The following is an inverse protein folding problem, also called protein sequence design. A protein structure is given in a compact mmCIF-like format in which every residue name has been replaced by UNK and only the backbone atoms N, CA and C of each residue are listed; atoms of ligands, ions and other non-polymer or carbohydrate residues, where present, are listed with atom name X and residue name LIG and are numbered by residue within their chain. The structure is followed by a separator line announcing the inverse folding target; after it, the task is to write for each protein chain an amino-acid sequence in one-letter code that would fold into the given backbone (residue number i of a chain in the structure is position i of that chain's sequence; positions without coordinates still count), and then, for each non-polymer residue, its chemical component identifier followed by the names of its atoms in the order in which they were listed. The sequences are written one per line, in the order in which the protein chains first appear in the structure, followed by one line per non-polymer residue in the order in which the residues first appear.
data_IF_739133788557
#
_entry.id   IF_739133788557
#
_cell.length_a   1.000
_cell.length_b   1.000
_cell.length_c   1.000
_cell.angle_alpha   90.00
_cell.angle_beta   90.00
_cell.angle_gamma   90.00
#
_symmetry.space_group_name_H-M   'P 1'
#
loop_
_entity.id
_entity.type
_entity.pdbx_description
1 polymer ?
#
# COMPACT_ATOMS: atom_id res chain seq x y z
N UNK A 1 -4.46 -40.61 0.07
CA UNK A 1 -4.54 -39.72 -1.00
C UNK A 1 -5.66 -38.64 -0.10
N UNK A 2 -5.84 -38.01 0.52
CA UNK A 2 -6.32 -37.09 1.08
C UNK A 2 -6.28 -36.45 2.15
N UNK A 3 -4.94 -35.22 1.74
CA UNK A 3 -4.46 -34.08 2.57
C UNK A 3 -3.59 -32.85 1.90
N UNK A 4 -3.76 -33.00 0.68
CA UNK A 4 -2.90 -31.59 -0.19
C UNK A 4 -3.87 -30.44 0.26
N UNK A 5 -5.39 -30.51 0.14
CA UNK A 5 -5.92 -29.13 0.16
C UNK A 5 -6.21 -28.38 1.19
N UNK A 6 -5.63 -28.30 2.11
CA UNK A 6 -5.50 -27.03 2.94
C UNK A 6 -4.25 -26.06 3.38
N UNK A 7 -3.86 -25.82 2.84
CA UNK A 7 -2.46 -25.03 2.52
C UNK A 7 -2.45 -23.85 1.58
N UNK A 8 -3.40 -23.53 1.24
CA UNK A 8 -3.11 -22.07 0.12
C UNK A 8 -3.93 -21.09 0.93
N UNK A 9 -3.47 -20.62 2.29
CA UNK A 9 -3.87 -19.39 2.79
C UNK A 9 -3.00 -19.11 3.66
N UNK A 10 -1.90 -17.77 3.09
CA UNK A 10 -1.18 -16.79 3.62
C UNK A 10 -0.45 -15.99 2.73
N UNK A 11 -0.56 -15.18 2.13
CA UNK A 11 -0.05 -14.62 1.25
C UNK A 11 -1.36 -13.55 1.10
N UNK A 12 -1.93 -12.62 1.72
CA UNK A 12 -3.20 -11.60 1.17
C UNK A 12 -2.38 -10.65 2.22
N UNK A 13 -1.70 -9.62 1.66
CA UNK A 13 -1.49 -7.91 2.02
C UNK A 13 -3.08 -7.79 1.94
N UNK A 14 -3.72 -7.60 2.93
CA UNK A 14 -5.05 -6.81 3.38
C UNK A 14 -4.64 -5.27 3.78
N UNK A 15 -4.73 -4.77 2.99
CA UNK A 15 -5.30 -3.00 3.21
C UNK A 15 -6.38 -3.34 3.46
N UNK A 16 -7.13 -3.19 4.10
CA UNK A 16 -8.74 -3.04 4.35
C UNK A 16 -9.47 -2.00 5.63
N UNK A 17 -9.55 -0.95 5.14
CA UNK A 17 -10.32 0.56 6.03
C UNK A 17 -11.38 -0.27 6.51
N UNK A 18 -11.51 -0.87 7.92
CA UNK A 18 -12.80 -1.31 7.74
C UNK A 18 -13.80 -0.36 8.93
N UNK A 19 -15.06 0.45 8.46
CA UNK A 19 -15.40 1.14 9.97
C UNK A 19 -15.66 -0.27 10.58
N UNK A 20 -15.08 0.13 12.56
CA UNK A 20 -15.69 -0.73 13.16
C UNK A 20 -15.85 -0.09 14.13
N UNK A 21 -17.52 0.34 14.43
CA UNK A 21 -18.62 0.70 15.60
C UNK A 21 -18.20 -0.14 16.68
N UNK A 22 -17.46 0.86 17.33
CA UNK A 22 -17.38 0.26 18.90
C UNK A 22 -18.55 -0.24 20.19
N UNK A 23 -18.66 -1.24 20.08
CA UNK A 23 -19.77 -1.86 21.23
C UNK A 23 -19.17 -2.04 22.85
N UNK A 24 -19.81 -1.31 23.49
CA UNK A 24 -19.49 -1.29 24.81
C UNK A 24 -19.55 -2.89 25.74
N UNK A 25 -18.28 -2.81 26.10
CA UNK A 25 -18.15 -4.24 26.90
C UNK A 25 -18.00 -4.07 28.52
N UNK A 26 -19.13 -4.60 28.37
CA UNK A 26 -19.14 -4.12 30.69
C UNK A 26 -18.75 -5.37 31.16
N UNK A 27 -18.11 -4.57 32.27
CA UNK A 27 -17.43 -5.56 33.43
C UNK A 27 -17.96 -6.25 34.09
N UNK A 28 -17.44 -7.55 34.25
CA UNK A 28 -17.31 -8.45 35.18
C UNK A 28 -16.52 -9.40 35.40
N UNK A 29 -15.78 -8.59 36.31
CA UNK A 29 -15.20 -9.30 37.18
C UNK A 29 -15.50 -10.52 38.46
N UNK A 30 -15.75 -11.52 38.50
CA UNK A 30 -15.77 -12.30 39.52
C UNK A 30 -14.51 -12.75 40.16
N UNK A 31 -14.80 -12.01 41.15
CA UNK A 31 -13.57 -12.78 42.14
C UNK A 31 -13.47 -14.05 42.79
N UNK A 32 -12.60 -15.03 42.54
CA UNK A 32 -12.22 -15.85 43.45
C UNK A 32 -10.67 -15.96 43.88
N UNK A 33 -11.22 -16.44 45.20
CA UNK A 33 -10.67 -17.12 46.29
C UNK A 33 -9.34 -17.06 46.60
N UNK A 34 -8.42 -16.38 47.25
CA UNK A 34 -6.68 -17.20 47.90
C UNK A 34 -6.92 -18.61 48.18
N UNK A 35 -5.95 -19.10 47.78
CA UNK A 35 -4.92 -20.33 48.56
C UNK A 35 -3.33 -19.84 48.10
N UNK A 36 -2.80 -19.39 49.30
CA UNK A 36 -1.34 -19.48 49.04
C UNK A 36 -0.44 -20.62 48.66
N UNK A 37 -0.01 -20.55 47.74
CA UNK A 37 1.23 -21.65 47.38
C UNK A 37 2.27 -20.30 47.02
N UNK A 38 3.41 -20.45 47.01
CA UNK A 38 4.65 -19.83 46.97
C UNK A 38 4.69 -19.06 45.53
N UNK A 39 4.45 -18.18 45.28
CA UNK A 39 4.62 -17.35 44.70
C UNK A 39 6.27 -17.31 43.68
N UNK A 40 6.22 -18.44 42.94
CA UNK A 40 7.43 -17.92 41.53
C UNK A 40 6.79 -17.47 41.00
N UNK A 41 6.91 -15.99 40.52
CA UNK A 41 6.59 -15.17 39.26
C UNK A 41 7.26 -16.13 38.36
N UNK A 42 6.57 -16.62 37.43
CA UNK A 42 7.17 -17.21 35.94
C UNK A 42 7.50 -15.99 35.14
N UNK A 43 8.55 -15.96 35.07
CA UNK A 43 9.77 -14.94 34.23
C UNK A 43 9.12 -15.43 32.95
N UNK A 44 8.99 -14.85 31.87
CA UNK A 44 8.45 -15.59 30.67
C UNK A 44 9.84 -16.27 30.18
N UNK A 45 9.07 -17.29 30.01
CA UNK A 45 9.67 -18.77 28.96
C UNK A 45 10.11 -18.38 28.26
N UNK A 46 11.26 -18.98 27.36
CA UNK A 46 11.97 -19.14 25.63
C UNK A 46 11.63 -20.39 25.24
N UNK A 47 10.73 -19.57 24.13
CA UNK A 47 9.97 -20.83 23.42
C UNK A 47 11.05 -21.64 22.27
N UNK A 48 11.76 -20.86 21.52
CA UNK A 48 12.49 -21.25 20.49
C UNK A 48 13.70 -20.44 20.77
N UNK A 49 14.74 -20.75 20.10
CA UNK A 49 16.02 -19.75 19.72
C UNK A 49 16.94 -20.07 18.26
N UNK A 50 17.05 -19.31 17.58
CA UNK A 50 17.12 -19.35 16.10
C UNK A 50 18.44 -18.42 15.47
N UNK A 51 19.31 -18.58 15.71
CA UNK A 51 20.74 -18.00 15.43
C UNK A 51 20.61 -16.99 16.70
N UNK A 52 20.73 -15.98 16.45
CA UNK A 52 21.43 -14.83 17.60
C UNK A 52 19.84 -14.19 17.97
N UNK A 53 18.48 -14.76 17.73
CA UNK A 53 17.40 -14.22 18.15
C UNK A 53 16.76 -15.18 19.22
N UNK A 54 15.99 -14.79 19.95
CA UNK A 54 15.13 -15.31 21.44
C UNK A 54 13.55 -15.02 20.93
N UNK A 55 12.80 -16.41 20.75
CA UNK A 55 11.57 -16.21 21.10
C UNK A 55 11.00 -16.44 22.69
N UNK A 56 10.22 -16.12 23.02
CA UNK A 56 9.51 -15.85 24.50
C UNK A 56 8.03 -16.42 23.99
N UNK A 57 7.84 -16.94 25.38
CA UNK A 57 6.24 -17.45 25.42
C UNK A 57 5.21 -16.56 24.84
N UNK A 58 5.77 -14.92 25.58
CA UNK A 58 4.63 -14.45 25.40
C UNK A 58 4.87 -13.23 23.62
N UNK A 59 5.78 -13.89 23.00
CA UNK A 59 5.79 -12.93 21.89
C UNK A 59 4.52 -13.80 21.42
N UNK A 60 4.65 -15.21 21.23
CA UNK A 60 3.54 -16.00 20.94
C UNK A 60 1.84 -15.38 21.06
N UNK A 61 1.87 -15.17 22.44
CA UNK A 61 0.80 -14.65 22.80
C UNK A 61 0.34 -13.31 22.25
N UNK A 62 1.05 -12.22 22.40
CA UNK A 62 1.33 -10.67 21.30
C UNK A 62 0.91 -10.98 19.90
N UNK A 63 1.33 -11.97 19.23
CA UNK A 63 1.28 -12.19 17.84
C UNK A 63 -0.41 -12.94 17.46
N UNK A 64 -1.00 -13.45 18.41
CA UNK A 64 -2.35 -14.21 18.85
C UNK A 64 -3.26 -12.87 19.07
N UNK A 65 -3.28 -11.94 19.71
CA UNK A 65 -3.62 -10.82 20.09
C UNK A 65 -3.69 -9.58 19.05
N UNK A 66 -2.49 -9.67 18.72
CA UNK A 66 -2.49 -8.69 16.70
C UNK A 66 -3.03 -9.22 15.91
N UNK A 67 -3.10 -10.05 15.88
CA UNK A 67 -4.10 -10.93 14.76
C UNK A 67 -5.44 -10.69 14.89
N UNK A 68 -6.07 -10.77 16.27
CA UNK A 68 -7.12 -10.34 16.58
C UNK A 68 -8.10 -9.51 16.66
N UNK A 69 -6.86 -8.54 16.79
CA UNK A 69 -7.22 -6.80 16.38
C UNK A 69 -7.33 -6.21 15.18
N UNK A 70 -6.60 -7.21 14.44
CA UNK A 70 -6.77 -6.64 13.18
C UNK A 70 -8.31 -7.70 12.34
N UNK A 71 -8.92 -8.32 13.25
CA UNK A 71 -9.95 -8.88 12.29
C UNK A 71 -9.85 -9.90 12.00
N UNK A 72 -8.75 -10.62 12.06
CA UNK A 72 -7.88 -11.56 11.30
C UNK A 72 -8.78 -13.27 12.23
N UNK A 73 -9.38 -14.50 11.07
CA UNK A 73 -10.05 -15.19 11.44
C UNK A 73 -9.08 -16.39 12.13
N UNK A 74 -8.81 -16.36 13.68
CA UNK A 74 -7.61 -17.09 14.74
C UNK A 74 -8.28 -18.62 14.58
N UNK A 75 -9.25 -18.91 14.25
CA UNK A 75 -10.22 -20.52 14.57
C UNK A 75 -9.78 -21.73 13.68
N UNK A 76 -8.73 -21.79 13.08
CA UNK A 76 -7.70 -22.39 12.11
C UNK A 76 -6.07 -22.29 12.87
N UNK A 77 -5.69 -21.20 13.75
CA UNK A 77 -4.37 -20.60 13.98
C UNK A 77 -4.09 -21.59 15.57
N UNK A 78 -3.13 -22.20 15.23
CA UNK A 78 -2.62 -23.05 16.91
C UNK A 78 -1.83 -21.79 17.23
N UNK A 79 -1.10 -22.10 18.77
CA UNK A 79 0.22 -21.91 19.29
C UNK A 79 1.23 -22.25 18.14
N UNK A 80 1.22 -23.84 18.00
CA UNK A 80 2.37 -24.44 17.10
C UNK A 80 2.35 -23.50 15.98
N UNK A 81 1.47 -23.31 15.11
CA UNK A 81 1.89 -22.97 13.77
C UNK A 81 1.90 -20.93 14.18
N UNK A 82 1.83 -20.15 14.95
CA UNK A 82 2.13 -19.43 15.44
C UNK A 82 3.93 -19.24 15.77
N UNK A 83 4.50 -20.44 16.70
CA UNK A 83 5.78 -20.31 16.72
C UNK A 83 6.65 -20.83 15.65
N UNK A 84 6.16 -21.84 15.11
CA UNK A 84 6.54 -21.69 13.56
C UNK A 84 6.64 -20.91 12.83
N UNK A 85 5.80 -19.77 12.42
CA UNK A 85 5.80 -18.43 11.64
C UNK A 85 6.94 -17.48 11.99
N UNK A 86 6.65 -17.46 13.14
CA UNK A 86 7.59 -16.67 14.37
C UNK A 86 9.73 -17.46 14.31
N UNK A 87 9.57 -18.28 14.31
CA UNK A 87 10.84 -19.07 14.15
C UNK A 87 11.13 -18.73 12.49
N UNK A 88 10.27 -19.06 11.09
CA UNK A 88 10.70 -18.49 10.29
C UNK A 88 11.03 -16.99 10.14
N UNK A 89 10.31 -16.17 10.56
CA UNK A 89 10.60 -14.75 10.43
C UNK A 89 12.03 -14.64 11.05
N UNK A 90 12.60 -15.34 12.14
CA UNK A 90 13.65 -15.34 13.10
C UNK A 90 14.90 -15.71 11.59
N UNK A 91 14.72 -16.75 11.02
CA UNK A 91 16.09 -16.93 10.14
C UNK A 91 15.56 -16.67 9.22
N UNK A 92 14.94 -15.91 8.46
CA UNK A 92 14.77 -14.52 7.74
C UNK A 92 15.76 -13.78 7.88
N UNK A 93 15.14 -12.99 9.25
CA UNK A 93 16.06 -11.96 9.77
C UNK A 93 17.90 -12.22 9.93
N UNK A 94 17.77 -13.56 10.69
CA UNK A 94 19.52 -14.00 11.02
C UNK A 94 19.95 -14.53 9.66
N UNK A 95 19.16 -14.56 8.53
CA UNK A 95 20.44 -14.63 7.02
C UNK A 95 20.58 -13.50 6.32
N UNK A 96 19.08 -12.76 6.68
CA UNK A 96 19.42 -11.16 6.12
C UNK A 96 20.79 -10.69 6.79
N UNK A 97 20.73 -10.35 7.97
CA UNK A 97 22.03 -10.21 8.52
C UNK A 97 23.33 -10.27 8.08
N UNK A 98 23.26 -12.07 7.52
CA UNK A 98 24.78 -12.61 7.41
C UNK A 98 24.97 -12.40 6.11
N UNK A 99 23.61 -12.21 5.05
CA UNK A 99 23.91 -11.90 3.93
C UNK A 99 24.59 -10.35 3.72
N UNK A 100 24.64 -9.39 5.10
CA UNK A 100 24.45 -7.85 4.55
C UNK A 100 23.21 -7.54 3.91
N UNK A 101 22.35 -7.89 4.43
CA UNK A 101 21.05 -6.68 3.74
C UNK A 101 20.63 -5.83 4.92
N UNK A 102 21.01 -4.97 4.55
CA UNK A 102 20.74 -3.54 5.47
C UNK A 102 19.54 -2.93 5.53
N UNK A 103 18.86 -2.84 6.69
CA UNK A 103 18.12 -1.84 6.79
C UNK A 103 18.30 -0.72 7.18
N UNK A 104 18.06 0.69 6.66
CA UNK A 104 18.42 1.83 7.75
C UNK A 104 17.89 2.07 8.75
N UNK A 105 18.17 2.35 9.69
CA UNK A 105 17.03 3.03 11.65
C UNK A 105 16.15 4.34 10.60
N UNK A 106 16.69 4.65 10.16
CA UNK A 106 15.72 5.56 9.56
C UNK A 106 14.13 5.58 8.62
N UNK A 107 14.17 4.34 7.96
CA UNK A 107 13.10 4.07 7.66
C UNK A 107 12.95 3.11 8.44
N UNK A 108 13.48 2.26 9.48
CA UNK A 108 12.13 1.80 10.96
C UNK A 108 11.58 2.85 11.32
N UNK A 109 12.38 4.03 11.56
CA UNK A 109 12.03 5.24 12.33
C UNK A 109 10.28 5.83 11.95
N UNK A 110 10.61 5.76 10.38
CA UNK A 110 9.78 6.04 9.50
C UNK A 110 8.55 5.45 9.89
N UNK A 111 8.79 3.93 8.94
CA UNK A 111 7.65 3.27 9.65
C UNK A 111 6.92 3.18 11.09
N UNK A 112 7.81 3.21 12.22
CA UNK A 112 7.45 3.13 13.32
C UNK A 112 6.41 4.28 13.80
N UNK A 113 7.09 5.25 13.56
CA UNK A 113 6.53 6.71 13.52
C UNK A 113 4.89 6.87 12.73
N UNK A 114 4.76 6.47 11.55
CA UNK A 114 3.71 6.39 10.64
C UNK A 114 2.87 5.19 11.62
N UNK A 115 3.09 4.25 12.10
CA UNK A 115 2.36 3.20 12.50
C UNK A 115 1.69 3.54 13.95
N UNK A 116 2.45 4.66 15.01
CA UNK A 116 2.05 4.98 16.27
C UNK A 116 1.30 6.51 15.76
N UNK A 117 0.94 6.67 14.47
CA UNK A 117 0.44 7.82 14.33
C UNK A 117 -1.12 7.22 13.91
N UNK A 118 -1.24 6.19 13.25
CA UNK A 118 -2.00 5.39 12.88
C UNK A 118 -3.07 5.01 14.01
N UNK A 119 -2.21 4.22 14.89
CA UNK A 119 -3.04 3.57 16.43
C UNK A 119 -3.22 4.94 16.98
N UNK A 120 -2.80 5.71 17.03
CA UNK A 120 -3.54 6.84 17.86
C UNK A 120 -4.43 7.80 17.48
N UNK A 121 -4.52 7.61 16.07
CA UNK A 121 -5.72 8.00 15.78
C UNK A 121 -7.05 6.83 16.04
N UNK A 122 -6.81 5.31 15.36
CA UNK A 122 -7.56 4.64 15.88
C UNK A 122 -7.97 4.72 17.14
N UNK A 123 -7.36 4.64 18.34
CA UNK A 123 -7.81 4.24 19.71
C UNK A 123 -8.40 5.48 20.33
N UNK A 124 -7.74 6.89 19.74
CA UNK A 124 -8.05 8.34 20.07
C UNK A 124 -7.09 9.34 20.75
N UNK A 125 -6.18 8.44 21.77
CA UNK A 125 -5.20 9.01 22.10
C UNK A 125 -3.67 8.45 22.60
N UNK A 126 -2.55 8.84 22.38
CA UNK A 126 -1.68 8.48 23.27
C UNK A 126 -1.91 7.81 24.66
N UNK A 127 -2.11 8.34 25.67
CA UNK A 127 -2.58 7.41 26.61
C UNK A 127 -3.48 6.37 26.95
N UNK A 128 -4.33 6.04 25.80
CA UNK A 128 -4.89 5.15 25.60
C UNK A 128 -4.21 4.13 24.65
N UNK A 129 -3.93 4.35 23.47
CA UNK A 129 -2.65 3.64 23.31
C UNK A 129 -1.53 3.48 24.25
N UNK A 130 -0.49 3.30 25.23
CA UNK A 130 -0.11 3.29 25.69
C UNK A 130 -1.31 2.33 27.06
N UNK A 131 -2.14 2.39 27.99
CA UNK A 131 -2.82 1.24 27.94
C UNK A 131 -3.16 -0.01 27.28
N UNK A 132 -3.00 0.82 26.50
CA UNK A 132 -4.07 -0.84 25.65
C UNK A 132 -2.80 -1.47 25.26
N UNK A 133 -1.74 -1.44 24.80
CA UNK A 133 -0.58 -1.72 24.75
C UNK A 133 0.63 -1.79 25.91
N UNK A 134 -0.38 -1.73 27.36
CA UNK A 134 0.52 -1.98 28.67
C UNK A 134 2.14 -1.87 28.72
N UNK A 135 2.14 -0.31 27.96
CA UNK A 135 3.61 0.21 27.61
C UNK A 135 3.53 2.04 28.95
N UNK A 136 4.79 2.06 29.81
CA UNK A 136 5.30 2.47 30.80
C UNK A 136 4.69 4.16 29.62
N UNK A 137 5.45 4.05 29.04
CA UNK A 137 5.85 5.88 27.78
C UNK A 137 5.95 5.08 26.59
N UNK A 138 6.08 6.87 25.74
CA UNK A 138 6.14 6.65 24.32
C UNK A 138 7.56 6.01 23.70
N UNK A 139 8.62 6.24 24.80
CA UNK A 139 9.64 5.89 24.39
C UNK A 139 9.82 4.43 24.33
N UNK A 140 9.69 3.59 25.65
CA UNK A 140 9.36 2.12 25.54
C UNK A 140 8.61 1.71 24.49
N UNK A 141 7.67 2.25 24.12
CA UNK A 141 6.74 1.79 23.34
C UNK A 141 7.21 1.62 21.52
N UNK A 142 7.74 2.99 21.27
CA UNK A 142 8.86 3.05 20.35
C UNK A 142 9.73 2.26 19.79
N UNK A 143 10.65 2.03 21.02
CA UNK A 143 11.84 1.08 20.75
C UNK A 143 11.48 -0.24 20.62
N UNK A 144 10.26 -0.67 21.19
CA UNK A 144 9.72 -2.03 20.62
C UNK A 144 9.19 -2.17 19.72
N UNK A 145 8.50 -1.43 19.11
CA UNK A 145 7.99 -1.30 17.55
C UNK A 145 8.94 -1.11 16.86
N UNK A 146 10.40 -0.49 16.93
CA UNK A 146 11.71 -0.46 15.98
C UNK A 146 12.13 -1.64 15.89
N UNK A 147 12.09 -2.36 17.09
CA UNK A 147 12.78 -3.92 17.27
C UNK A 147 11.79 -4.81 16.46
N UNK A 148 10.67 -5.03 16.26
CA UNK A 148 9.45 -5.67 15.99
C UNK A 148 9.49 -5.39 14.44
N UNK A 149 9.49 -3.85 13.94
CA UNK A 149 9.52 -3.54 12.62
C UNK A 149 10.96 -3.65 11.54
N UNK A 150 12.23 -3.59 12.26
CA UNK A 150 13.25 -4.35 12.30
C UNK A 150 13.44 -5.28 11.54
N UNK A 151 13.17 -6.51 12.59
CA UNK A 151 13.03 -7.91 12.49
C UNK A 151 12.25 -7.87 11.01
N UNK A 152 10.84 -7.06 11.36
CA UNK A 152 10.40 -7.95 10.15
C UNK A 152 10.23 -7.50 8.57
N UNK A 153 10.94 -6.37 8.52
CA UNK A 153 11.86 -5.47 7.06
C UNK A 153 12.85 -6.76 6.87
N UNK A 154 13.80 -6.99 7.25
CA UNK A 154 14.59 -7.50 7.34
C UNK A 154 14.23 -8.95 6.50
N UNK A 155 13.50 -9.91 7.34
CA UNK A 155 12.61 -10.96 6.82
C UNK A 155 11.79 -10.48 5.76
N UNK A 156 10.97 -9.24 5.60
CA UNK A 156 10.89 -9.52 4.14
C UNK A 156 11.84 -8.94 2.96
N UNK A 157 12.77 -8.54 3.15
CA UNK A 157 14.40 -8.24 2.12
C UNK A 157 14.57 -9.05 1.80
N UNK A 158 14.68 -10.46 2.64
CA UNK A 158 15.37 -11.81 2.89
C UNK A 158 14.08 -12.37 1.70
N UNK A 159 13.02 -12.57 2.02
CA UNK A 159 12.46 -13.60 1.08
C UNK A 159 12.26 -12.62 -0.01
N UNK A 160 12.13 -11.43 0.02
CA UNK A 160 12.40 -10.94 -1.85
C UNK A 160 13.31 -11.21 -2.69
N UNK A 161 14.36 -11.55 -1.63
CA UNK A 161 16.10 -11.64 -2.60
C UNK A 161 16.07 -12.59 -2.65
N UNK A 162 15.79 -13.56 -1.69
CA UNK A 162 15.22 -15.46 -2.60
C UNK A 162 14.29 -15.37 -3.92
N UNK A 163 13.44 -14.76 -3.86
CA UNK A 163 12.91 -14.78 -5.04
C UNK A 163 12.48 -14.15 -6.67
N UNK A 164 13.35 -12.71 -6.24
CA UNK A 164 13.75 -11.96 -6.90
C UNK A 164 14.46 -12.02 -8.57
N UNK A 165 15.02 -12.75 -8.62
CA UNK A 165 15.28 -13.49 -9.83
C UNK A 165 14.76 -14.76 -10.38
N UNK A 166 14.04 -15.25 -10.24
CA UNK A 166 12.93 -16.09 -10.07
C UNK A 166 11.70 -16.08 -11.54
N UNK A 167 12.30 -16.59 -12.59
CA UNK A 167 11.18 -15.90 -13.47
C UNK A 167 10.63 -17.68 -14.27
N UNK A 168 9.89 -17.43 -15.32
CA UNK A 168 9.30 -18.29 -15.37
C UNK A 168 9.16 -18.52 -16.84
N UNK A 169 9.27 -19.36 -17.49
CA UNK A 169 9.51 -19.60 -19.21
C UNK A 169 8.35 -20.09 -19.87
N UNK A 170 7.91 -19.79 -20.84
CA UNK A 170 6.71 -20.29 -21.55
C UNK A 170 6.29 -21.55 -21.61
N UNK A 171 7.51 -22.74 -21.47
CA UNK A 171 7.19 -24.00 -21.57
C UNK A 171 7.05 -24.39 -19.80
N UNK A 172 7.91 -24.10 -18.69
CA UNK A 172 7.25 -23.82 -17.50
C UNK A 172 5.67 -23.56 -17.08
N UNK A 173 5.10 -22.74 -18.06
CA UNK A 173 3.78 -21.98 -17.62
C UNK A 173 3.07 -23.21 -18.59
N UNK A 174 3.41 -23.53 -19.54
CA UNK A 174 2.61 -24.88 -19.84
C UNK A 174 3.07 -26.02 -19.29
N UNK A 175 4.12 -26.40 -18.80
CA UNK A 175 3.95 -27.44 -17.97
C UNK A 175 3.25 -27.77 -16.57
N UNK A 176 3.36 -26.44 -16.29
CA UNK A 176 2.38 -26.20 -15.14
C UNK A 176 1.17 -26.37 -14.92
N UNK A 177 0.18 -25.79 -15.91
CA UNK A 177 -1.35 -25.89 -16.28
C UNK A 177 -1.41 -27.20 -16.64
N UNK A 178 -0.75 -27.90 -17.29
CA UNK A 178 -1.36 -29.41 -17.85
C UNK A 178 -1.07 -30.44 -16.82
N UNK A 179 0.29 -30.03 -15.80
CA UNK A 179 0.02 -30.52 -14.22
C UNK A 179 -1.31 -30.83 -12.95
N UNK A 180 -2.33 -29.38 -13.66
CA UNK A 180 -3.42 -29.46 -12.76
C UNK A 180 -4.91 -30.37 -13.65
N UNK A 181 -5.11 -31.48 -13.08
CA UNK A 181 -5.81 -32.16 -14.05
C UNK A 181 -7.20 -30.95 -14.02
N UNK A 182 -8.45 -31.15 -15.09
CA UNK A 182 -9.25 -30.08 -15.66
C UNK A 182 -10.20 -29.83 -14.63
N UNK A 183 -10.51 -30.99 -13.90
CA UNK A 183 -11.80 -30.28 -12.89
C UNK A 183 -11.32 -29.82 -11.59
N UNK A 184 -9.88 -29.59 -11.50
CA UNK A 184 -8.91 -28.66 -10.45
C UNK A 184 -8.35 -27.11 -11.14
N UNK A 185 -8.98 -27.30 -12.45
CA UNK A 185 -8.41 -26.05 -12.92
C UNK A 185 -9.15 -24.89 -11.78
N UNK A 186 -8.24 -23.77 -11.92
CA UNK A 186 -8.90 -22.78 -11.46
C UNK A 186 -9.93 -22.10 -12.35
N UNK A 187 -11.06 -21.21 -11.16
CA UNK A 187 -12.42 -20.80 -12.21
C UNK A 187 -12.30 -19.45 -11.67
N UNK A 188 -11.81 -18.69 -12.78
CA UNK A 188 -11.49 -17.47 -12.91
C UNK A 188 -12.79 -16.67 -12.75
N UNK A 189 -12.98 -15.31 -12.37
CA UNK A 189 -14.24 -14.77 -11.86
C UNK A 189 -14.51 -13.89 -13.29
N UNK A 190 -15.95 -13.70 -13.35
CA UNK A 190 -16.32 -12.16 -14.64
C UNK A 190 -15.43 -10.85 -14.83
N UNK A 191 -15.27 -10.98 -15.61
CA UNK A 191 -14.21 -9.25 -16.06
C UNK A 191 -14.47 -8.46 -16.88
N UNK A 192 -13.89 -7.41 -17.07
CA UNK A 192 -14.40 -6.84 -17.67
C UNK A 192 -13.04 -5.87 -18.51
N UNK A 193 -13.09 -5.47 -19.85
CA UNK A 193 -12.13 -4.86 -19.97
C UNK A 193 -12.80 -3.15 -20.14
N UNK A 194 -12.25 -2.11 -19.85
CA UNK A 194 -12.81 -1.02 -19.80
C UNK A 194 -11.82 0.58 -20.51
N UNK A 195 -12.46 0.87 -21.44
CA UNK A 195 -11.94 2.03 -21.96
C UNK A 195 -12.49 3.56 -21.36
N UNK A 196 -11.35 4.23 -21.65
CA UNK A 196 -12.32 5.66 -21.10
C UNK A 196 -11.50 7.18 -22.21
N UNK A 197 -12.26 8.06 -22.38
CA UNK A 197 -11.26 9.14 -22.73
C UNK A 197 -11.91 10.34 -22.25
N UNK A 198 -10.98 10.97 -21.10
CA UNK A 198 -10.84 11.98 -20.45
C UNK A 198 -10.80 13.31 -21.03
N UNK A 199 -11.13 14.43 -20.32
CA UNK A 199 -11.38 15.56 -20.70
C UNK A 199 -10.72 16.21 -19.09
N UNK A 200 -9.79 17.11 -19.12
CA UNK A 200 -9.57 18.31 -18.08
C UNK A 200 -9.49 19.59 -18.42
N UNK A 201 -10.40 20.23 -17.44
CA UNK A 201 -10.86 21.44 -17.80
C UNK A 201 -9.34 21.83 -17.05
N UNK A 202 -9.44 22.90 -17.83
CA UNK A 202 -7.99 23.99 -17.30
C UNK A 202 -8.71 25.21 -16.91
N UNK A 203 -7.96 25.64 -15.98
CA UNK A 203 -7.69 27.03 -15.17
C UNK A 203 -7.56 28.24 -16.73
N UNK A 204 -7.67 29.22 -16.58
CA UNK A 204 -7.58 30.42 -17.62
C UNK A 204 -6.26 31.14 -16.85
N UNK A 205 -6.06 31.61 -18.09
CA UNK A 205 -4.58 32.52 -17.63
C UNK A 205 -4.36 33.72 -16.28
N UNK A 206 -5.70 33.92 -16.35
CA UNK A 206 -6.13 34.96 -15.32
C UNK A 206 -6.15 34.25 -13.98
N UNK A 207 -6.68 33.11 -14.16
CA UNK A 207 -6.68 32.50 -12.60
C UNK A 207 -5.84 31.87 -12.26
N UNK A 208 -4.24 31.43 -12.82
CA UNK A 208 -3.28 31.06 -12.97
C UNK A 208 -2.07 32.49 -12.53
N UNK A 209 -2.38 33.49 -12.70
CA UNK A 209 -1.72 34.60 -12.55
C UNK A 209 -2.33 35.20 -11.38
N UNK A 210 -3.24 35.15 -10.90
CA UNK A 210 -3.98 35.18 -9.66
C UNK A 210 -3.12 34.84 -8.40
N UNK A 211 -2.83 33.47 -8.61
CA UNK A 211 -2.66 32.55 -7.83
C UNK A 211 -0.94 32.34 -7.41
N UNK A 212 -0.56 32.91 -8.87
CA UNK A 212 1.33 33.34 -9.11
C UNK A 212 1.27 34.87 -7.76
N UNK A 213 0.36 35.63 -8.27
CA UNK A 213 0.76 37.01 -7.69
C UNK A 213 0.70 36.63 -5.93
N UNK A 214 -0.45 36.05 -5.67
CA UNK A 214 -0.62 35.42 -4.20
C UNK A 214 0.53 34.56 -3.60
N UNK A 215 0.70 33.92 -4.44
CA UNK A 215 2.22 33.12 -3.79
C UNK A 215 3.41 34.43 -3.96
N UNK A 216 3.52 35.21 -4.88
CA UNK A 216 4.73 35.92 -4.67
C UNK A 216 4.39 36.69 -3.81
N UNK A 217 3.26 37.19 -3.18
CA UNK A 217 2.71 37.97 -1.57
C UNK A 217 3.14 37.37 -0.69
N UNK A 218 2.81 36.63 -0.52
CA UNK A 218 3.45 35.36 0.78
C UNK A 218 4.99 35.31 1.06
N UNK A 219 5.68 34.91 -0.36
CA UNK A 219 6.67 34.86 -0.02
C UNK A 219 7.44 36.52 0.16
N UNK A 220 7.12 37.18 -0.07
CA UNK A 220 7.30 39.15 0.10
C UNK A 220 7.34 38.93 1.30
N UNK A 221 6.05 38.74 2.05
CA UNK A 221 5.59 38.84 3.29
C UNK A 221 6.71 38.11 4.75
N UNK A 222 7.13 36.54 3.77
CA UNK A 222 8.32 35.93 4.49
C UNK A 222 9.80 36.50 4.60
N UNK A 223 9.84 37.23 3.31
CA UNK A 223 11.24 37.50 3.20
C UNK A 223 11.92 39.30 3.67
N UNK A 224 10.37 39.97 3.71
CA UNK A 224 10.33 41.28 4.25
C UNK A 224 10.00 41.87 5.17
N UNK A 225 8.55 40.89 5.71
CA UNK A 225 7.78 41.70 6.54
C UNK A 225 8.29 40.53 8.33
N UNK A 226 8.91 39.39 8.09
CA UNK A 226 9.66 38.07 9.01
C UNK A 226 8.23 37.65 9.26
N UNK A 227 7.27 37.43 8.55
CA UNK A 227 5.84 36.30 8.55
C UNK A 227 6.55 35.24 8.74
N UNK A 228 5.59 34.37 9.76
CA UNK A 228 6.20 32.48 9.69
C UNK A 228 5.84 32.07 8.34
N UNK A 229 6.73 31.37 7.69
CA UNK A 229 6.25 30.89 6.40
C UNK A 229 5.56 29.50 7.02
N UNK A 230 5.53 28.88 8.29
CA UNK A 230 4.70 27.83 9.08
C UNK A 230 3.02 28.52 8.72
N UNK A 231 3.02 29.81 9.69
CA UNK A 231 1.53 30.22 9.82
C UNK A 231 0.90 30.18 8.42
N UNK A 232 2.01 31.15 7.50
CA UNK A 232 1.11 31.50 5.65
C UNK A 232 0.69 30.40 5.26
N UNK A 233 1.52 28.99 5.67
CA UNK A 233 1.08 27.79 5.28
C UNK A 233 -0.09 26.95 5.98
N UNK A 234 -0.63 27.33 6.88
CA UNK A 234 -1.89 26.56 7.74
C UNK A 234 -3.14 27.62 7.38
N UNK A 235 -2.62 28.93 6.99
CA UNK A 235 -3.25 30.15 6.42
C UNK A 235 -4.46 29.09 4.97
N UNK A 236 -3.27 29.57 4.34
CA UNK A 236 -3.23 29.55 2.86
C UNK A 236 -3.13 28.43 2.00
N UNK A 237 -2.13 27.58 2.57
CA UNK A 237 -2.07 26.13 1.39
C UNK A 237 -3.18 25.44 1.58
N UNK A 238 -3.22 24.79 0.01
CA UNK A 238 -4.96 23.70 -0.42
C UNK A 238 -4.14 22.35 0.03
N UNK A 239 -3.22 22.11 0.02
CA UNK A 239 -2.37 20.59 0.44
C UNK A 239 -2.69 20.18 1.38
N UNK A 240 -3.66 19.02 1.26
CA UNK A 240 -4.40 18.31 2.39
C UNK A 240 -2.89 17.43 3.17
N UNK A 241 -2.56 17.21 2.62
CA UNK A 241 -1.01 16.42 3.78
C UNK A 241 -0.32 17.18 4.55
N UNK A 242 -0.18 18.56 4.63
CA UNK A 242 0.97 19.09 5.03
C UNK A 242 -0.16 20.47 5.64
N UNK A 243 -0.83 20.96 5.32
CA UNK A 243 -1.41 22.10 5.34
C UNK A 243 -1.39 22.44 7.06
N UNK A 244 -1.67 21.12 7.59
CA UNK A 244 -2.08 21.05 9.34
C UNK A 244 -0.95 21.33 10.12
N UNK A 245 0.31 20.55 9.29
CA UNK A 245 1.88 20.71 9.68
C UNK A 245 2.68 22.07 9.88
N UNK A 246 1.69 22.83 8.99
CA UNK A 246 2.08 24.08 8.27
C UNK A 246 3.27 23.77 7.55
N UNK A 247 2.56 22.96 6.24
CA UNK A 247 3.21 22.90 5.06
C UNK A 247 4.63 21.76 5.15
N UNK A 248 4.53 21.30 6.50
CA UNK A 248 6.20 20.54 6.57
C UNK A 248 6.19 19.12 5.67
N UNK A 249 7.48 18.71 5.01
CA UNK A 249 7.61 17.52 4.84
C UNK A 249 9.16 17.50 4.77
N UNK A 250 9.85 16.07 5.15
CA UNK A 250 10.98 15.78 4.86
C UNK A 250 10.76 14.86 3.53
N UNK A 251 12.47 15.20 2.72
CA UNK A 251 12.23 14.19 1.55
C UNK A 251 13.86 14.15 1.17
N UNK A 252 13.94 12.60 0.46
CA UNK A 252 15.21 12.17 -0.12
C UNK A 252 15.02 12.47 -1.43
N UNK A 253 15.88 12.33 -2.60
CA UNK A 253 15.21 11.79 -3.91
C UNK A 253 14.85 10.83 -4.43
N UNK A 254 14.51 10.10 -3.63
CA UNK A 254 13.49 8.87 -3.90
C UNK A 254 12.42 8.87 -3.16
N UNK A 255 11.60 9.92 -2.39
CA UNK A 255 10.73 10.59 -2.27
C UNK A 255 9.82 10.60 -3.53
N UNK A 256 8.70 10.06 -3.49
CA UNK A 256 7.82 9.56 -4.64
C UNK A 256 7.05 11.09 -4.82
N UNK A 257 7.67 12.17 -4.67
CA UNK A 257 7.25 13.66 -5.36
C UNK A 257 7.35 13.71 -6.83
N UNK A 258 6.09 14.67 -7.82
CA UNK A 258 6.91 14.99 -8.78
C UNK A 258 7.92 15.29 -9.10
N UNK A 259 8.27 14.99 -10.21
CA UNK A 259 9.49 15.43 -10.85
C UNK A 259 10.30 16.95 -10.73
N UNK A 260 8.93 17.79 -10.70
CA UNK A 260 8.78 19.51 -10.92
C UNK A 260 9.37 20.01 -9.36
N UNK A 261 8.07 19.24 -8.48
CA UNK A 261 8.77 19.52 -6.93
C UNK A 261 10.19 19.17 -6.58
N UNK A 262 10.74 18.11 -6.71
CA UNK A 262 11.69 17.79 -6.55
C UNK A 262 13.12 18.29 -7.24
N UNK A 263 13.13 18.76 -8.43
CA UNK A 263 13.73 19.74 -8.84
C UNK A 263 13.99 21.33 -8.66
N UNK A 264 12.60 21.52 -8.48
CA UNK A 264 13.02 22.79 -7.24
C UNK A 264 13.29 22.45 -5.66
N UNK A 265 12.91 21.89 -5.22
CA UNK A 265 13.23 21.60 -3.83
C UNK A 265 15.01 21.10 -3.55
N UNK A 266 15.36 20.38 -4.38
CA UNK A 266 17.00 20.22 -4.87
C UNK A 266 17.56 21.65 -5.35
N UNK A 267 17.47 22.47 -5.61
CA UNK A 267 18.15 23.35 -6.53
C UNK A 267 18.30 24.18 -5.46
N UNK A 268 17.43 24.25 -3.99
CA UNK A 268 17.77 25.54 -3.25
C UNK A 268 18.61 25.58 -2.13
N UNK A 269 19.33 26.51 -1.08
CA UNK A 269 20.07 26.35 -0.51
C UNK A 269 18.66 26.57 0.94
N UNK A 270 19.54 25.87 2.39
CA UNK A 270 18.86 26.16 3.39
C UNK A 270 18.70 27.87 3.67
N UNK A 271 17.55 27.93 4.14
CA UNK A 271 16.71 29.37 4.65
C UNK A 271 16.00 29.82 3.21
N UNK A 272 16.15 29.51 2.05
CA UNK A 272 15.81 30.19 0.49
C UNK A 272 14.30 29.45 0.66
N UNK A 273 13.68 30.33 -0.24
CA UNK A 273 12.42 30.27 -0.48
C UNK A 273 12.44 30.22 -2.17
N UNK A 274 11.80 29.65 -2.90
CA UNK A 274 11.48 29.04 -4.45
C UNK A 274 10.76 30.60 -4.67
N UNK A 275 10.88 30.77 -6.00
CA UNK A 275 9.71 31.93 -6.90
C UNK A 275 8.45 30.71 -7.24
N UNK A 276 6.87 30.72 -7.38
CA UNK A 276 6.08 30.26 -7.95
C UNK A 276 7.06 29.29 -8.96
N UNK A 277 5.86 28.12 -8.96
CA UNK A 277 6.13 27.13 -10.09
C UNK A 277 5.22 25.90 -10.00
N UNK A 278 5.08 25.43 -11.43
CA UNK A 278 3.98 25.32 -11.19
C UNK A 278 4.21 23.62 -11.67
N UNK A 279 3.00 22.12 -11.00
CA UNK A 279 3.17 21.09 -11.03
C UNK A 279 1.73 20.67 -11.65
N UNK A 280 1.65 19.36 -11.66
CA UNK A 280 0.16 19.15 -12.20
C UNK A 280 -1.26 19.04 -10.98
N UNK A 281 -0.29 19.41 -9.61
CA UNK A 281 -1.44 20.06 -8.23
C UNK A 281 -2.08 21.10 -8.63
N UNK A 282 -0.84 21.60 -9.09
CA UNK A 282 -1.49 23.48 -8.56
C UNK A 282 0.05 24.54 -9.28
N UNK A 283 -0.04 25.32 -7.97
CA UNK A 283 1.51 26.18 -7.91
C UNK A 283 1.86 26.31 -6.39
N UNK A 284 3.45 26.47 -6.50
CA UNK A 284 3.49 26.20 -5.10
C UNK A 284 4.65 26.79 -4.99
N UNK A 285 5.19 27.24 -3.69
CA UNK A 285 6.33 28.20 -3.28
C UNK A 285 6.90 26.55 -2.06
N UNK A 286 8.24 26.55 -2.19
CA UNK A 286 9.25 25.88 -1.27
C UNK A 286 10.43 26.70 -0.19
N UNK A 287 10.32 26.59 1.10
CA UNK A 287 10.77 27.05 1.95
C UNK A 287 11.57 25.77 2.49
N UNK A 288 13.22 25.67 1.96
CA UNK A 288 14.11 24.90 2.85
C UNK A 288 14.70 25.13 4.43
N UNK A 289 13.96 24.42 5.18
CA UNK A 289 14.38 24.76 6.79
C UNK A 289 15.22 24.13 7.05
N UNK A 290 15.84 23.21 6.33
CA UNK A 290 17.21 22.17 7.11
C UNK A 290 17.65 20.97 5.71
N UNK A 291 19.05 21.14 5.98
CA UNK A 291 19.82 20.25 4.82
C UNK A 291 20.46 19.19 5.36
N UNK A 292 20.30 18.22 5.35
CA UNK A 292 20.75 16.95 6.14
C UNK A 292 21.27 15.74 4.98
N UNK A 293 22.33 15.95 4.35
CA UNK A 293 23.04 15.13 3.55
C UNK A 293 22.40 15.29 2.49
N UNK A 294 21.54 13.85 1.95
CA UNK A 294 21.07 14.18 1.14
C UNK A 294 19.33 14.07 1.60
N UNK A 295 19.08 14.53 2.85
CA UNK A 295 17.26 14.36 3.23
C UNK A 295 17.02 16.15 3.03
N UNK A 296 16.15 16.47 2.80
CA UNK A 296 15.54 17.96 3.27
C UNK A 296 14.53 18.37 3.99
N UNK A 297 14.59 19.47 5.04
CA UNK A 297 13.61 19.43 5.76
C UNK A 297 12.76 20.75 4.62
N UNK A 298 11.75 20.82 4.88
CA UNK A 298 11.45 21.81 3.84
C UNK A 298 9.68 21.95 4.08
N UNK A 299 9.39 23.34 3.99
CA UNK A 299 7.81 23.53 3.95
C UNK A 299 7.53 24.24 2.76
N UNK A 300 6.13 23.73 2.21
CA UNK A 300 5.43 24.21 0.42
C UNK A 300 3.83 25.00 1.12
N UNK A 301 3.54 25.58 0.06
CA UNK A 301 2.38 26.09 0.07
C UNK A 301 2.11 25.55 -1.09
N UNK A 302 0.77 25.17 -1.28
CA UNK A 302 0.26 24.87 -2.83
C UNK A 302 -1.24 25.85 -2.81
N UNK A 303 -1.09 26.18 -3.90
CA UNK A 303 -2.85 27.09 -4.59
C UNK A 303 -3.00 26.66 -5.51
N UNK A 304 -4.39 25.90 -6.06
CA UNK A 304 -4.89 25.55 -6.83
C UNK A 304 -5.49 26.78 -7.52
N UNK A 305 -5.32 27.30 -9.21
CA UNK A 305 -6.56 27.84 -9.64
C UNK A 305 -7.50 27.53 -9.63
N UNK A 306 -8.94 28.46 -9.36
CA UNK A 306 -10.22 27.99 -9.45
C UNK A 306 -9.66 27.65 -11.08
N UNK A 307 -11.39 26.54 -11.42
CA UNK A 307 -11.72 26.32 -12.72
C UNK A 307 -12.78 26.94 -12.71
N UNK A 308 -12.93 28.16 -13.91
CA UNK A 308 -14.53 28.67 -14.03
C UNK A 308 -15.25 27.31 -14.40
N UNK A 309 -16.57 27.80 -13.87
CA UNK A 309 -17.32 26.95 -14.25
C UNK A 309 -17.96 26.98 -15.81
N UNK A 310 -17.34 27.66 -16.60
CA UNK A 310 -17.53 27.48 -17.75
C UNK A 310 -16.78 26.99 -18.88
N UNK A 311 -15.56 26.54 -18.32
CA UNK A 311 -14.30 25.64 -18.41
C UNK A 311 -14.91 23.88 -18.23
N UNK A 312 -15.18 23.91 -17.38
CA UNK A 312 -16.17 22.62 -16.58
C UNK A 312 -17.32 22.45 -17.70
N UNK A 313 -18.41 22.97 -17.94
CA UNK A 313 -19.54 22.65 -18.79
C UNK A 313 -18.94 22.54 -20.46
N UNK A 314 -18.00 23.24 -20.82
CA UNK A 314 -17.39 22.91 -21.77
C UNK A 314 -16.98 21.77 -22.25
N UNK A 315 -16.47 21.27 -21.13
CA UNK A 315 -15.28 19.21 -20.72
C UNK A 315 -16.43 18.59 -21.09
N UNK A 316 -17.38 18.85 -20.33
CA UNK A 316 -18.53 18.16 -19.82
C UNK A 316 -19.47 17.89 -21.51
N UNK A 317 -19.38 19.44 -22.35
CA UNK A 317 -19.93 19.46 -23.40
C UNK A 317 -19.02 18.44 -24.71
N UNK A 318 -17.86 18.51 -24.76
CA UNK A 318 -17.07 17.94 -25.29
C UNK A 318 -16.66 16.56 -25.49
N UNK A 319 -17.18 16.21 -23.78
CA UNK A 319 -17.84 14.58 -23.62
C UNK A 319 -18.93 14.25 -24.42
N UNK A 320 -19.78 14.90 -24.23
CA UNK A 320 -21.11 14.59 -24.69
C UNK A 320 -20.93 14.58 -26.01
N UNK A 321 -20.70 15.34 -26.90
CA UNK A 321 -20.16 15.53 -28.22
C UNK A 321 -19.80 14.22 -29.06
N UNK A 322 -18.18 13.64 -28.50
CA UNK A 322 -17.74 12.58 -28.33
C UNK A 322 -17.94 11.71 -28.89
N UNK A 323 -19.05 11.51 -27.54
CA UNK A 323 -19.95 10.39 -26.85
C UNK A 323 -21.01 10.04 -28.02
N UNK A 324 -21.15 11.08 -28.62
CA UNK A 324 -22.60 10.89 -29.92
C UNK A 324 -21.92 10.69 -30.59
N UNK A 325 -20.87 11.59 -31.49
CA UNK A 325 -20.04 10.99 -32.70
C UNK A 325 -19.64 9.52 -32.38
N UNK A 326 -19.14 8.84 -31.58
CA UNK A 326 -19.05 7.68 -31.55
C UNK A 326 -19.99 6.75 -31.72
N UNK A 327 -21.66 7.05 -31.18
CA UNK A 327 -22.38 6.35 -31.13
C UNK A 327 -23.14 6.52 -32.50
N UNK A 328 -22.30 7.58 -33.57
CA UNK A 328 -23.07 7.94 -34.93
C UNK A 328 -22.59 7.22 -35.86
N UNK A 329 -21.07 6.57 -34.81
CA UNK A 329 -20.08 5.82 -35.84
C UNK A 329 -18.99 6.61 -36.82
N UNK A 330 -18.98 8.14 -36.52
CA UNK A 330 -18.29 9.01 -36.77
C UNK A 330 -16.68 8.13 -36.37
N UNK A 331 -16.58 7.77 -35.27
CA UNK A 331 -15.55 7.31 -34.80
C UNK A 331 -15.56 6.30 -33.58
N UNK A 332 -14.50 5.50 -34.08
CA UNK A 332 -14.73 4.26 -33.27
C UNK A 332 -13.98 4.71 -32.09
N UNK A 333 -14.44 4.39 -30.46
CA UNK A 333 -13.86 4.51 -29.38
C UNK A 333 -12.59 4.65 -28.88
N UNK A 334 -11.65 3.69 -29.67
CA UNK A 334 -10.09 4.10 -29.98
C UNK A 334 -9.78 5.42 -30.69
N UNK A 335 -9.85 5.64 -31.57
CA UNK A 335 -9.80 6.93 -32.20
C UNK A 335 -10.33 7.87 -31.83
N UNK A 336 -11.69 7.80 -31.00
CA UNK A 336 -11.84 9.07 -30.37
C UNK A 336 -10.92 9.09 -29.00
N UNK A 337 -10.36 8.32 -28.51
CA UNK A 337 -9.58 8.38 -27.11
C UNK A 337 -8.37 9.08 -27.70
N UNK A 338 -7.85 8.61 -29.55
CA UNK A 338 -6.58 9.03 -29.66
C UNK A 338 -6.26 10.45 -30.36
N UNK A 339 -7.79 10.80 -30.29
CA UNK A 339 -7.53 12.19 -30.96
C UNK A 339 -7.83 13.43 -29.91
N UNK A 340 -8.66 12.64 -28.95
CA UNK A 340 -9.59 13.77 -27.99
C UNK A 340 -9.19 13.53 -26.51
N UNK A 341 -8.67 12.78 -26.11
CA UNK A 341 -8.34 12.57 -24.48
C UNK A 341 -7.10 12.85 -24.19
N UNK A 342 -7.43 13.50 -23.20
CA UNK A 342 -6.22 14.61 -22.51
C UNK A 342 -5.08 13.19 -21.73
N UNK A 343 -5.95 12.37 -21.04
CA UNK A 343 -5.28 11.42 -20.35
C UNK A 343 -3.98 10.78 -21.36
N UNK A 344 -2.56 10.59 -21.06
CA UNK A 344 -1.50 10.36 -21.40
C UNK A 344 -1.03 9.26 -21.54
N UNK A 345 -1.72 8.65 -20.30
CA UNK A 345 -1.10 7.26 -20.54
C UNK A 345 -2.04 5.84 -21.02
N UNK A 346 -3.68 6.04 -21.25
CA UNK A 346 -4.05 5.64 -21.81
C UNK A 346 -4.80 5.99 -23.65
N UNK A 347 -4.14 7.13 -23.65
CA UNK A 347 -4.70 7.85 -24.90
C UNK A 347 -4.29 6.84 -26.09
N UNK A 348 -3.17 6.46 -26.33
CA UNK A 348 -2.34 5.95 -27.02
C UNK A 348 -2.74 4.16 -27.24
N UNK A 349 -3.50 3.90 -26.61
CA UNK A 349 -3.64 1.83 -26.32
C UNK A 349 -5.44 2.52 -26.40
N UNK A 350 -6.13 3.19 -27.02
CA UNK A 350 -7.61 3.10 -27.57
C UNK A 350 -8.45 4.11 -26.42
N UNK A 351 -8.01 4.48 -25.22
CA UNK A 351 -8.46 4.46 -23.90
C UNK A 351 -8.08 3.65 -23.17
N UNK A 352 -7.67 1.99 -23.54
CA UNK A 352 -8.19 1.27 -22.50
C UNK A 352 -7.24 1.08 -20.92
N UNK A 353 -7.97 1.10 -20.27
CA UNK A 353 -7.19 0.76 -18.39
C UNK A 353 -6.21 -0.40 -18.44
N UNK A 354 -5.70 -0.16 -18.15
CA UNK A 354 -4.78 -1.58 -17.62
C UNK A 354 -4.53 -1.12 -15.81
N UNK A 355 -4.54 -2.45 -15.10
CA UNK A 355 -4.54 -2.81 -13.90
C UNK A 355 -3.00 -2.19 -13.30
N UNK A 356 -2.88 -1.40 -12.72
CA UNK A 356 -2.09 -0.82 -12.07
C UNK A 356 -0.74 -2.22 -11.24
N UNK A 357 -1.11 -3.02 -10.62
CA UNK A 357 -1.11 -3.95 -10.17
C UNK A 357 0.15 -5.55 -10.97
N UNK A 358 -0.90 -5.61 -12.02
CA UNK A 358 -0.04 -6.70 -12.99
C UNK A 358 -0.42 -6.08 -14.44
N UNK A 359 -0.49 -4.69 -15.02
CA UNK A 359 -1.01 -4.40 -15.96
C UNK A 359 -1.68 -5.10 -17.19
N UNK A 360 -2.61 -6.19 -16.62
CA UNK A 360 -3.90 -6.75 -17.51
C UNK A 360 -4.71 -5.82 -17.74
N UNK A 361 -5.11 -5.85 -19.02
CA UNK A 361 -6.50 -5.27 -19.11
C UNK A 361 -7.62 -5.48 -18.74
N UNK A 362 -7.85 -7.06 -18.11
CA UNK A 362 -9.10 -7.23 -17.36
C UNK A 362 -9.03 -6.81 -16.08
N UNK A 363 -10.07 -6.62 -15.76
CA UNK A 363 -10.77 -6.20 -14.40
C UNK A 363 -11.47 -7.09 -13.81
N UNK A 364 -10.86 -8.05 -12.63
CA UNK A 364 -12.20 -8.88 -11.90
C UNK A 364 -13.27 -8.07 -11.41
N UNK A 365 -14.26 -8.33 -11.67
CA UNK A 365 -15.03 -7.48 -10.77
C UNK A 365 -14.99 -7.49 -9.14
N UNK A 366 -15.10 -8.64 -8.73
CA UNK A 366 -14.90 -9.18 -7.04
C UNK A 366 -13.81 -8.22 -6.55
N UNK A 367 -12.79 -8.31 -7.67
CA UNK A 367 -11.50 -7.61 -6.93
C UNK A 367 -11.10 -6.09 -7.34
N UNK A 368 -12.28 -5.34 -7.98
CA UNK A 368 -12.06 -4.42 -8.91
C UNK A 368 -12.23 -2.99 -7.95
N UNK A 369 -11.43 -2.02 -8.11
CA UNK A 369 -11.71 -1.10 -6.91
C UNK A 369 -12.77 -0.39 -6.90
N UNK A 370 -13.31 -0.10 -6.14
CA UNK A 370 -15.05 -0.04 -5.38
C UNK A 370 -15.64 1.50 -5.92
N UNK A 371 -14.31 2.28 -6.32
CA UNK A 371 -15.17 3.32 -7.08
C UNK A 371 -15.23 3.26 -8.81
N UNK A 372 -14.16 2.26 -9.20
CA UNK A 372 -14.09 1.90 -10.47
C UNK A 372 -15.89 0.97 -10.74
N UNK A 373 -16.01 0.30 -10.07
CA UNK A 373 -16.94 -0.24 -9.56
C UNK A 373 -17.99 -0.01 -9.89
N UNK A 374 -18.28 1.14 -8.98
CA UNK A 374 -19.34 2.08 -9.21
C UNK A 374 -19.46 3.04 -10.45
N UNK A 375 -18.91 3.10 -11.32
CA UNK A 375 -18.62 3.93 -12.86
C UNK A 375 -18.94 3.03 -13.33
N UNK A 376 -18.69 1.68 -13.16
CA UNK A 376 -18.61 1.04 -14.44
C UNK A 376 -19.98 -0.06 -14.35
N UNK A 377 -21.15 -0.61 -13.54
CA UNK A 377 -21.66 -1.28 -13.09
C UNK A 377 -23.01 -1.33 -13.65
N UNK A 378 -23.80 -0.25 -13.95
CA UNK A 378 -24.47 -0.12 -14.71
C UNK A 378 -24.45 0.01 -16.53
N UNK A 379 -23.14 0.47 -16.96
CA UNK A 379 -22.60 0.23 -18.12
C UNK A 379 -22.75 -1.03 -19.25
N UNK A 380 -23.91 -1.18 -20.09
CA UNK A 380 -24.17 -2.32 -20.49
C UNK A 380 -22.66 -2.54 -21.38
N UNK A 381 -22.30 -3.99 -22.25
CA UNK A 381 -21.81 -4.48 -23.42
C UNK A 381 -21.95 -3.52 -24.41
N UNK A 382 -20.88 -2.96 -24.60
CA UNK A 382 -20.68 -1.78 -26.28
C UNK A 382 -21.61 -0.41 -25.81
N UNK A 383 -21.91 -0.10 -24.83
CA UNK A 383 -22.41 1.06 -24.32
C UNK A 383 -21.45 1.94 -23.88
N UNK A 384 -21.87 3.39 -23.91
CA UNK A 384 -20.90 4.70 -23.48
C UNK A 384 -21.58 5.20 -22.43
N UNK A 385 -20.80 5.35 -21.06
CA UNK A 385 -21.40 6.33 -19.90
C UNK A 385 -21.45 7.55 -20.44
N UNK A 386 -22.27 8.22 -19.92
CA UNK A 386 -22.44 9.63 -19.50
C UNK A 386 -20.89 10.22 -18.88
N UNK A 387 -20.67 11.31 -19.15
CA UNK A 387 -19.52 12.10 -18.60
C UNK A 387 -19.75 12.04 -17.40
N UNK A 388 -19.01 11.20 -16.39
CA UNK A 388 -18.64 11.16 -15.08
C UNK A 388 -17.01 12.01 -14.45
N UNK A 389 -17.78 13.03 -13.20
CA UNK A 389 -16.82 13.43 -12.87
C UNK A 389 -15.71 12.78 -12.07
N UNK A 390 -14.48 12.85 -11.91
CA UNK A 390 -13.40 12.44 -11.00
C UNK A 390 -12.80 13.71 -9.82
N UNK A 391 -12.86 13.78 -9.13
CA UNK A 391 -12.51 14.94 -8.05
C UNK A 391 -10.81 13.70 -7.66
N UNK A 392 -9.46 14.33 -8.00
CA UNK A 392 -8.61 14.11 -7.09
C UNK A 392 -8.23 14.46 -5.67
N UNK A 393 -8.49 13.13 -4.79
CA UNK A 393 -8.40 12.94 -3.05
C UNK A 393 -7.14 14.09 -2.85
N UNK A 394 -5.93 14.00 -3.59
CA UNK A 394 -4.86 14.66 -3.16
C UNK A 394 -5.31 16.46 -3.90
N UNK A 395 -6.19 16.73 -3.87
CA UNK A 395 -6.43 18.13 -4.30
C UNK A 395 -5.82 18.71 -5.84
N UNK A 396 -6.50 18.51 -6.81
CA UNK A 396 -6.30 18.72 -8.15
C UNK A 396 -7.22 18.93 -8.87
N UNK A 397 -7.26 19.67 -9.99
CA UNK A 397 -8.35 19.97 -11.19
C UNK A 397 -9.14 18.15 -11.31
N UNK A 398 -10.43 18.96 -11.25
CA UNK A 398 -11.95 17.61 -11.52
C UNK A 398 -11.13 16.93 -12.72
N UNK A 399 -11.23 16.11 -13.42
CA UNK A 399 -11.42 15.44 -14.56
C UNK A 399 -12.71 15.49 -14.95
N UNK A 400 -13.41 14.88 -16.01
CA UNK A 400 -14.01 14.28 -16.43
C UNK A 400 -14.15 13.28 -17.73
N UNK A 401 -15.29 12.29 -17.58
CA UNK A 401 -14.09 11.02 -18.37
C UNK A 401 -15.88 10.60 -19.10
N UNK A 402 -15.66 9.83 -20.18
CA UNK A 402 -16.88 8.73 -20.25
C UNK A 402 -15.71 7.17 -20.66
N UNK A 403 -17.02 6.63 -19.75
CA UNK A 403 -16.63 4.92 -19.96
C UNK A 403 -16.71 4.07 -21.31
N UNK A 404 -16.52 3.07 -21.71
CA UNK A 404 -17.39 2.14 -22.48
C UNK A 404 -16.47 0.55 -21.83
N UNK A 405 -17.18 -0.23 -21.66
CA UNK A 405 -17.12 -2.24 -21.70
C UNK A 405 -16.95 -1.95 -22.94
N UNK A 406 -15.58 -2.47 -22.92
CA UNK A 406 -14.58 -2.83 -24.33
C UNK A 406 -15.32 -4.52 -25.16
N UNK A 407 -14.63 -5.23 -23.58
CA UNK A 407 -15.30 -6.61 -23.30
C UNK A 407 -15.82 -7.02 -22.03
N UNK A 408 -16.54 -8.25 -22.24
CA UNK A 408 -16.71 -8.67 -21.41
C UNK A 408 -16.71 -10.36 -20.92
N UNK A 409 -16.11 -10.85 -20.10
CA UNK A 409 -15.80 -12.07 -19.76
C UNK A 409 -16.53 -12.70 -18.57
N UNK A 410 -16.99 -14.10 -19.05
CA UNK A 410 -17.76 -14.60 -17.91
C UNK A 410 -16.87 -15.64 -17.29
N UNK A 411 -17.72 -15.92 -15.74
CA UNK A 411 -16.54 -16.99 -15.03
C UNK A 411 -16.84 -17.52 -15.51
N UNK A 412 -15.24 -18.44 -15.52
CA UNK A 412 -14.79 -20.01 -16.67
C UNK A 412 -13.92 -20.47 -16.02
N UNK A 413 -13.39 -21.33 -16.38
CA UNK A 413 -12.56 -22.86 -15.93
C UNK A 413 -11.53 -22.26 -16.51
N UNK A 414 -10.33 -21.83 -16.00
CA UNK A 414 -8.88 -21.26 -16.98
C UNK A 414 -8.51 -22.14 -18.06
N UNK A 415 -8.43 -21.33 -19.28
CA UNK A 415 -7.75 -21.87 -20.25
C UNK A 415 -6.63 -21.00 -20.78
N UNK A 416 -5.68 -21.63 -21.34
CA UNK A 416 -4.05 -21.81 -21.68
C UNK A 416 -4.15 -20.38 -22.89
N UNK A 417 -4.74 -20.06 -23.78
CA UNK A 417 -4.61 -19.45 -24.37
C UNK A 417 -5.53 -18.07 -24.04
N UNK A 418 -6.42 -18.26 -23.62
CA UNK A 418 -7.48 -16.49 -22.96
C UNK A 418 -6.77 -16.26 -21.68
N UNK A 419 -6.12 -17.06 -21.04
CA UNK A 419 -5.67 -17.17 -19.48
C UNK A 419 -4.27 -17.14 -19.22
N UNK A 420 -3.64 -16.64 -19.97
CA UNK A 420 -2.15 -16.83 -19.86
C UNK A 420 -1.43 -16.11 -19.11
N UNK A 421 -1.69 -15.65 -18.96
CA UNK A 421 -0.93 -14.12 -17.71
C UNK A 421 -0.96 -14.39 -16.55
N UNK A 422 -2.59 -14.61 -16.11
CA UNK A 422 -2.71 -15.16 -14.85
C UNK A 422 -2.42 -16.84 -14.54
N UNK A 423 -2.21 -17.66 -15.80
CA UNK A 423 -1.67 -18.96 -15.33
C UNK A 423 0.11 -19.06 -15.05
N UNK A 424 0.81 -17.88 -15.30
CA UNK A 424 1.90 -17.75 -15.67
C UNK A 424 2.07 -16.76 -13.90
N UNK A 425 1.54 -16.38 -13.66
CA UNK A 425 1.54 -15.66 -12.27
C UNK A 425 0.99 -16.50 -11.25
N UNK A 426 0.57 -17.84 -11.62
CA UNK A 426 0.28 -18.74 -10.83
C UNK A 426 1.70 -20.00 -10.87
N UNK A 427 1.91 -19.84 -12.20
CA UNK A 427 3.29 -20.73 -12.59
C UNK A 427 4.82 -20.04 -11.45
N UNK A 428 4.23 -19.00 -11.31
CA UNK A 428 5.85 -18.43 -10.73
C UNK A 428 5.56 -18.33 -9.68
N UNK A 429 4.32 -18.02 -9.25
CA UNK A 429 3.95 -18.29 -7.01
C UNK A 429 4.49 -19.63 -6.90
N UNK A 430 4.41 -20.32 -7.90
CA UNK A 430 4.53 -22.16 -7.14
C UNK A 430 6.03 -22.52 -7.36
N UNK A 431 6.52 -21.83 -8.13
CA UNK A 431 7.69 -21.56 -8.59
C UNK A 431 8.79 -20.91 -7.14
N UNK A 432 8.39 -19.85 -7.22
CA UNK A 432 8.77 -19.16 -6.16
C UNK A 432 8.23 -19.53 -4.48
N UNK A 433 7.53 -20.39 -4.31
CA UNK A 433 7.25 -21.34 -2.66
C UNK A 433 8.41 -22.30 -3.34
N UNK A 434 8.21 -23.10 -4.54
CA UNK A 434 9.45 -24.19 -4.11
C UNK A 434 10.87 -24.14 -3.77
N UNK A 435 11.25 -22.58 -4.56
CA UNK A 435 12.54 -22.02 -4.29
C UNK A 435 12.49 -21.60 -2.32
N UNK A 436 11.61 -20.83 -1.68
CA UNK A 436 11.62 -20.45 -0.80
C UNK A 436 11.35 -21.90 0.43
N UNK A 437 10.98 -22.86 0.24
CA UNK A 437 11.04 -23.94 0.38
C UNK A 437 12.07 -24.70 0.19
N UNK A 438 12.72 -24.62 -0.50
CA UNK A 438 14.22 -25.13 -0.63
C UNK A 438 14.96 -24.83 0.49
N UNK A 439 15.18 -22.76 -0.01
CA UNK A 439 15.52 -22.63 0.85
C UNK A 439 15.46 -22.36 2.35
N UNK A 440 14.39 -22.80 3.00
CA UNK A 440 14.47 -22.55 4.30
C UNK A 440 14.50 -24.11 4.67
N UNK A 441 14.96 -25.56 4.31
CA UNK A 441 15.38 -26.44 4.36
C UNK A 441 16.90 -26.48 4.70
N UNK A 442 17.35 -25.72 3.65
CA UNK A 442 18.76 -25.96 3.48
C UNK A 442 19.19 -24.57 4.73
N UNK A 443 18.51 -23.91 5.34
CA UNK A 443 19.28 -22.83 5.94
C UNK A 443 18.64 -23.33 7.51
N UNK A 444 17.55 -24.02 7.89
CA UNK A 444 17.08 -24.66 8.78
C UNK A 444 18.56 -25.80 9.40
N UNK A 445 19.54 -26.45 8.42
CA UNK A 445 20.34 -27.53 8.59
C UNK A 445 21.30 -26.52 9.03
N UNK A 446 21.67 -25.70 8.85
CA UNK A 446 22.64 -24.60 8.86
C UNK A 446 22.93 -23.87 10.22
N UNK A 447 21.70 -23.43 10.79
CA UNK A 447 21.72 -22.15 11.77
C UNK A 447 21.58 -23.48 13.01
N UNK A 448 21.83 -22.79 13.59
CA UNK A 448 21.64 -23.13 15.04
C UNK A 448 20.45 -22.59 15.57
N UNK A 449 19.30 -23.69 16.03
CA UNK A 449 17.98 -23.57 16.47
C UNK A 449 17.72 -24.71 17.48
N UNK A 450 17.39 -23.92 18.63
CA UNK A 450 16.79 -24.96 19.66
C UNK A 450 15.00 -24.77 20.24
N UNK A 451 14.63 -25.27 20.11
CA UNK A 451 12.85 -24.98 20.70
C UNK A 451 13.08 -26.34 21.99
N UNK A 452 12.31 -25.34 22.79
CA UNK A 452 11.89 -25.75 24.40
C UNK A 452 11.06 -27.03 24.48
N UNK A 453 11.67 -27.81 25.39
CA UNK A 453 10.86 -29.24 25.72
C UNK A 453 9.67 -29.26 25.39
N UNK A 454 9.08 -28.56 25.96
CA UNK A 454 7.59 -28.30 26.03
C UNK A 454 6.66 -28.22 24.62
N UNK A 455 7.49 -27.32 23.48
CA UNK A 455 6.96 -26.97 22.34
C UNK A 455 7.85 -27.83 20.96
N UNK A 456 8.31 -29.25 21.70
CA UNK A 456 9.26 -30.25 20.11
C UNK A 456 8.04 -30.90 19.71
N UNK A 457 6.88 -31.18 20.48
CA UNK A 457 6.03 -32.08 19.95
C UNK A 457 5.09 -31.22 19.03
N UNK A 458 5.30 -29.96 18.48
CA UNK A 458 4.73 -28.96 17.86
C UNK A 458 4.32 -29.85 16.42
N UNK A 459 3.45 -29.92 15.71
CA UNK A 459 3.42 -30.18 13.91
C UNK A 459 3.59 -29.25 13.59
N UNK A 460 5.04 -28.75 13.17
CA UNK A 460 5.33 -27.75 12.41
C UNK A 460 4.97 -28.24 10.82
N UNK A 461 5.43 -26.99 10.12
CA UNK A 461 5.58 -26.54 8.76
C UNK A 461 6.98 -27.17 8.43
N UNK A 462 7.70 -26.94 8.65
CA UNK A 462 9.10 -26.80 8.50
C UNK A 462 10.04 -28.15 9.71
N UNK A 463 10.64 -28.94 9.41
CA UNK A 463 11.78 -29.57 10.49
C UNK A 463 12.28 -28.73 10.68
N UNK A 464 11.95 -27.97 12.24
CA UNK A 464 12.67 -27.28 13.47
C UNK A 464 12.92 -28.05 14.40
N UNK A 465 12.92 -29.01 14.69
CA UNK A 465 13.54 -30.07 16.05
C UNK A 465 14.62 -31.08 15.11
N UNK A 466 16.05 -30.79 15.29
CA UNK A 466 16.33 -31.79 14.87
C UNK A 466 16.98 -32.70 15.88
N UNK A 467 17.33 -33.86 15.30
CA UNK A 467 17.44 -35.16 15.96
C UNK A 467 18.58 -35.16 16.58
#
# INVERSE_FOLDING_TARGET
MKKINRMVWAMALFVVGGIVQAQDLDESMASTDSTSTSNKVKLDGIAAVIGDYVILESDIDKTLIDLKSQGASTQDITRCSLLGKLMEDRLYAHQAVQDSLLVSDDQVNAQSDGQIQQLTQQIGSVEKMLKYYNKPDMESFRQELFEINKLRMLSEKMQTKIVEEIEVTPEEVRQFFNKIPEDERPVFGAELEIAQIVKQPKASDEEKQKVINQLKEIRQDVLENDASFNVKAILYSQDPGSKSKGGFYSMTRETPFVKEFKDVAFSLQEGEISEPFETDFGYHIIYIEKIRGQELDLRHILLIPEIPKEAIDKAVQELDTIRQQIIDGKYTFAEAALNFSDEKETKFDGGLLRNPINFDSRFELTKMDPTLYNQVRNIKDGEISKPIREDDPRGGAPKFKIMKISNRYDEHKADFAKDYLKIQELALREKQFKAIKKWMDEHIEDTYIHVNTENKDCDFANNWVKE
#
